data_IF_825009002421
#
_entry.id   IF_825009002421
#
_cell.length_a   1.000
_cell.length_b   1.000
_cell.length_c   1.000
_cell.angle_alpha   90.00
_cell.angle_beta   90.00
_cell.angle_gamma   90.00
#
_symmetry.space_group_name_H-M   'P 1'
#
loop_
_entity.id
_entity.type
_entity.pdbx_description
1 polymer ?
#
# COMPACT_ATOMS: atom_id res chain seq x y z
N UNK A 1 -38.21 17.92 -20.25
CA UNK A 1 -38.32 15.81 -20.93
C UNK A 1 -36.62 15.98 -21.78
N UNK A 2 -35.83 15.10 -21.80
CA UNK A 2 -35.66 14.40 -22.56
C UNK A 2 -34.59 13.51 -22.26
N UNK A 3 -34.69 12.01 -22.16
CA UNK A 3 -34.05 10.81 -21.95
C UNK A 3 -32.72 10.36 -23.34
N UNK A 4 -31.54 9.79 -22.47
CA UNK A 4 -31.00 9.26 -23.53
C UNK A 4 -30.74 8.00 -22.98
N UNK A 5 -31.04 6.67 -23.59
CA UNK A 5 -30.69 5.76 -22.51
C UNK A 5 -29.65 4.87 -23.45
N UNK A 6 -28.28 4.45 -22.61
CA UNK A 6 -28.02 2.71 -23.10
C UNK A 6 -26.69 3.13 -24.12
N UNK A 7 -25.46 2.64 -23.73
CA UNK A 7 -25.55 1.25 -24.14
C UNK A 7 -23.97 1.08 -23.08
N UNK A 8 -24.22 -0.66 -22.56
CA UNK A 8 -22.69 -1.15 -21.99
C UNK A 8 -22.58 -2.18 -22.63
N UNK A 9 -21.55 -1.96 -22.49
CA UNK A 9 -20.56 -3.51 -23.76
C UNK A 9 -19.86 -4.02 -22.53
N UNK A 10 -20.18 -5.27 -22.08
CA UNK A 10 -19.48 -6.28 -21.73
C UNK A 10 -18.59 -7.11 -22.23
N UNK A 11 -17.27 -6.99 -23.08
CA UNK A 11 -16.89 -8.43 -23.58
C UNK A 11 -15.92 -9.70 -22.37
N UNK A 12 -16.73 -10.78 -22.68
CA UNK A 12 -16.05 -11.71 -21.59
C UNK A 12 -15.32 -13.18 -22.92
N UNK A 13 -14.54 -13.68 -21.95
CA UNK A 13 -13.64 -14.91 -22.17
C UNK A 13 -12.82 -15.29 -23.51
N UNK A 14 -11.27 -16.11 -23.62
CA UNK A 14 -11.37 -17.51 -23.77
C UNK A 14 -9.74 -17.54 -24.05
N UNK A 15 -9.89 -18.67 -23.17
CA UNK A 15 -8.83 -19.33 -22.51
C UNK A 15 -7.97 -19.92 -24.50
N UNK A 16 -6.38 -19.85 -23.89
CA UNK A 16 -5.41 -20.95 -25.43
C UNK A 16 -4.49 -21.47 -25.03
N UNK A 17 -4.87 -22.85 -25.04
CA UNK A 17 -4.11 -24.01 -24.22
C UNK A 17 -2.60 -24.03 -25.33
N UNK A 18 -1.35 -24.06 -24.71
CA UNK A 18 -0.21 -24.69 -25.05
C UNK A 18 -0.04 -25.83 -25.74
N UNK A 19 -0.17 -26.51 -26.22
CA UNK A 19 0.25 -28.00 -26.97
C UNK A 19 1.84 -28.20 -27.11
N UNK A 20 2.04 -29.22 -26.38
CA UNK A 20 3.57 -29.82 -27.24
C UNK A 20 3.36 -31.51 -27.33
N UNK A 21 3.33 -31.63 -28.40
CA UNK A 21 4.00 -32.83 -28.83
C UNK A 21 4.80 -33.62 -28.81
N UNK A 22 5.00 -34.67 -29.17
CA UNK A 22 5.86 -35.95 -29.62
C UNK A 22 7.22 -36.24 -29.23
N UNK A 23 6.92 -37.19 -28.16
CA UNK A 23 7.54 -38.59 -28.77
C UNK A 23 7.80 -40.02 -28.24
N UNK A 24 7.15 -41.00 -28.86
CA UNK A 24 7.33 -42.58 -28.67
C UNK A 24 8.51 -42.92 -28.39
N UNK A 25 9.02 -44.03 -28.07
CA UNK A 25 8.60 -45.48 -27.88
C UNK A 25 9.32 -46.24 -26.78
N UNK A 26 8.69 -47.34 -26.59
CA UNK A 26 9.15 -48.30 -25.82
C UNK A 26 10.48 -48.67 -25.61
N UNK A 27 11.60 -49.84 -24.53
CA UNK A 27 10.88 -51.12 -24.67
C UNK A 27 12.01 -51.81 -23.66
N UNK A 28 11.36 -52.18 -22.44
CA UNK A 28 11.74 -53.91 -21.15
C UNK A 28 13.31 -53.30 -20.87
N UNK A 29 13.80 -54.40 -19.97
CA UNK A 29 14.11 -55.11 -19.38
C UNK A 29 15.14 -54.41 -17.75
N UNK A 30 14.92 -55.53 -16.51
CA UNK A 30 15.20 -55.16 -15.53
C UNK A 30 16.54 -55.99 -15.69
N UNK A 31 17.61 -56.28 -15.03
CA UNK A 31 18.09 -56.60 -13.63
C UNK A 31 18.51 -55.81 -12.64
N UNK A 32 18.63 -55.73 -11.10
CA UNK A 32 19.15 -55.55 -9.86
C UNK A 32 20.94 -55.15 -10.43
N UNK A 33 20.96 -54.31 -9.35
CA UNK A 33 22.21 -54.17 -8.55
C UNK A 33 22.30 -52.66 -7.31
N UNK A 34 22.61 -53.43 -5.93
CA UNK A 34 23.03 -52.42 -5.00
C UNK A 34 22.28 -51.36 -4.41
N UNK A 35 21.91 -51.36 -2.42
CA UNK A 35 21.20 -50.38 -2.57
C UNK A 35 22.67 -49.01 -1.66
N UNK A 36 22.04 -47.89 -2.44
CA UNK A 36 22.82 -46.82 -2.50
C UNK A 36 22.65 -46.33 -1.14
N UNK A 37 23.25 -46.04 -0.24
CA UNK A 37 22.47 -45.28 1.27
C UNK A 37 22.20 -44.00 0.65
N UNK A 38 20.76 -44.37 1.33
CA UNK A 38 19.98 -42.79 1.22
C UNK A 38 20.85 -41.76 2.59
N UNK A 39 21.94 -40.73 1.63
CA UNK A 39 22.15 -39.29 2.57
C UNK A 39 20.76 -39.06 2.98
N UNK A 40 20.21 -38.82 3.93
CA UNK A 40 19.41 -38.21 4.32
C UNK A 40 19.74 -36.33 4.78
N UNK A 41 19.27 -36.07 3.89
CA UNK A 41 19.41 -35.12 3.75
C UNK A 41 18.60 -33.98 5.02
N UNK A 42 19.48 -33.56 5.91
CA UNK A 42 18.40 -33.06 6.83
C UNK A 42 17.49 -32.23 6.69
N UNK A 43 16.49 -31.78 6.82
CA UNK A 43 15.39 -31.04 6.12
C UNK A 43 16.28 -29.41 6.51
N UNK A 44 16.15 -28.58 5.63
CA UNK A 44 16.85 -27.12 6.36
C UNK A 44 15.66 -26.42 6.72
N UNK A 45 15.98 -25.93 8.43
CA UNK A 45 15.17 -25.68 8.98
C UNK A 45 14.08 -24.37 8.27
N UNK A 46 12.95 -24.73 8.33
CA UNK A 46 12.11 -23.73 7.70
C UNK A 46 11.99 -22.46 8.58
N UNK A 47 12.92 -21.75 8.03
CA UNK A 47 12.98 -20.05 8.90
C UNK A 47 11.33 -20.19 8.84
N UNK A 48 11.14 -20.27 10.06
CA UNK A 48 9.45 -19.09 10.75
C UNK A 48 9.51 -18.00 10.46
N UNK A 49 8.89 -17.75 9.48
CA UNK A 49 8.47 -16.36 9.63
C UNK A 49 7.51 -15.92 10.32
N UNK A 50 7.35 -16.52 11.63
CA UNK A 50 6.50 -16.38 12.62
C UNK A 50 7.03 -15.33 13.75
N UNK A 51 6.31 -13.91 13.95
CA UNK A 51 6.46 -13.08 14.96
C UNK A 51 6.27 -13.87 16.20
N UNK A 52 7.28 -13.26 17.21
CA UNK A 52 6.82 -14.12 18.77
C UNK A 52 5.14 -14.28 19.42
N UNK A 53 4.94 -15.01 19.78
CA UNK A 53 3.92 -15.26 20.33
C UNK A 53 3.87 -13.89 21.22
N UNK A 54 2.31 -13.75 20.98
CA UNK A 54 1.81 -12.28 22.26
C UNK A 54 2.42 -11.32 21.61
N UNK A 55 2.82 -11.23 20.29
CA UNK A 55 3.45 -9.73 19.73
C UNK A 55 2.55 -9.19 19.09
N UNK A 56 2.35 -7.87 20.16
CA UNK A 56 0.90 -6.81 19.41
C UNK A 56 0.99 -5.45 19.03
N UNK A 57 0.55 -5.24 17.70
CA UNK A 57 0.52 -3.38 17.27
C UNK A 57 1.13 -2.76 18.17
N UNK A 58 2.24 -2.23 17.27
CA UNK A 58 3.02 -1.14 18.18
C UNK A 58 4.39 -1.71 18.68
N UNK A 59 4.50 -2.71 19.03
CA UNK A 59 5.28 -3.06 20.35
C UNK A 59 6.77 -3.36 19.00
N UNK A 60 7.72 -3.19 19.85
CA UNK A 60 9.12 -3.13 19.28
C UNK A 60 9.49 -4.79 18.62
N UNK A 61 9.86 -4.59 17.54
CA UNK A 61 10.39 -6.28 17.04
C UNK A 61 12.00 -5.93 17.11
N UNK A 62 12.92 -6.86 17.32
CA UNK A 62 14.36 -6.46 16.71
C UNK A 62 14.29 -7.20 15.30
N UNK A 63 15.78 -6.51 14.58
CA UNK A 63 16.05 -6.65 13.20
C UNK A 63 15.79 -7.68 12.77
N UNK A 64 16.25 -9.38 13.16
CA UNK A 64 16.04 -10.30 12.26
C UNK A 64 14.63 -10.64 11.84
N UNK A 65 13.70 -10.39 13.19
CA UNK A 65 11.98 -10.39 13.34
C UNK A 65 11.67 -9.28 11.62
N UNK A 66 11.48 -8.09 12.02
CA UNK A 66 11.65 -6.87 11.14
C UNK A 66 12.21 -7.55 9.74
N UNK A 67 13.53 -7.99 9.63
CA UNK A 67 13.98 -8.32 7.59
C UNK A 67 12.78 -9.44 7.75
N UNK A 68 12.63 -10.66 8.43
CA UNK A 68 11.80 -11.39 8.23
C UNK A 68 9.78 -10.75 8.08
N UNK A 69 9.98 -9.61 8.62
CA UNK A 69 8.48 -9.44 8.37
C UNK A 69 8.68 -8.56 6.83
N UNK A 70 9.57 -7.44 6.82
CA UNK A 70 9.54 -7.07 5.66
C UNK A 70 9.81 -7.62 3.89
N UNK A 71 10.36 -8.79 4.38
CA UNK A 71 10.47 -9.74 2.98
C UNK A 71 9.11 -10.82 2.62
N UNK A 72 7.96 -10.07 4.01
CA UNK A 72 6.80 -11.49 3.62
C UNK A 72 5.96 -11.06 2.86
N UNK A 73 5.31 -11.74 1.99
CA UNK A 73 4.15 -11.42 1.40
C UNK A 73 2.97 -11.41 2.18
N UNK A 74 3.04 -11.62 3.15
CA UNK A 74 1.77 -11.84 4.72
C UNK A 74 1.03 -10.26 4.56
N UNK A 75 1.56 -9.23 4.15
CA UNK A 75 1.01 -7.91 4.62
C UNK A 75 1.79 -7.71 5.47
N UNK A 76 1.82 -7.98 6.85
CA UNK A 76 2.58 -7.21 7.97
C UNK A 76 3.85 -7.29 7.76
N UNK A 77 3.97 -5.88 8.00
CA UNK A 77 5.40 -4.79 7.98
C UNK A 77 6.29 -4.46 9.56
N UNK A 78 7.33 -4.78 9.57
CA UNK A 78 8.31 -4.07 10.81
C UNK A 78 9.06 -2.54 9.96
N UNK A 79 8.05 -1.19 11.06
CA UNK A 79 8.38 -0.06 10.70
C UNK A 79 9.80 0.57 11.48
N UNK A 80 10.21 1.21 10.42
CA UNK A 80 11.75 1.69 11.30
C UNK A 80 11.37 3.26 11.70
N UNK A 81 11.31 3.18 13.16
CA UNK A 81 10.60 4.44 13.73
C UNK A 81 11.98 4.81 14.92
N UNK A 82 12.68 5.50 14.04
CA UNK A 82 14.49 6.27 14.81
C UNK A 82 15.31 4.57 14.77
N UNK A 83 15.91 3.84 16.31
CA UNK A 83 16.45 2.97 15.85
C UNK A 83 16.09 1.63 16.63
N UNK A 84 14.36 2.05 15.99
CA UNK A 84 13.55 0.68 16.73
C UNK A 84 12.82 0.28 15.64
N UNK A 85 12.44 -1.14 15.34
CA UNK A 85 11.65 -1.14 14.48
C UNK A 85 10.37 -1.84 15.18
N UNK A 86 9.07 -1.44 14.52
CA UNK A 86 7.47 -1.43 15.15
C UNK A 86 7.12 -2.61 14.39
N UNK A 87 6.28 -3.38 15.30
CA UNK A 87 5.46 -4.40 14.34
C UNK A 87 4.04 -3.32 14.53
N UNK A 88 3.57 -3.52 12.72
CA UNK A 88 2.96 -3.07 12.34
C UNK A 88 1.82 -4.51 11.37
N UNK A 89 0.80 -4.99 11.94
CA UNK A 89 0.13 -6.03 11.29
C UNK A 89 -0.98 -5.48 10.56
N UNK A 90 -1.40 -6.12 9.34
CA UNK A 90 -1.78 -5.61 8.12
C UNK A 90 -3.56 -5.51 7.92
N UNK A 91 -3.62 -6.36 9.41
CA UNK A 91 -5.57 -6.62 9.84
C UNK A 91 -6.12 -5.86 10.90
N UNK A 92 -5.03 -4.67 11.35
CA UNK A 92 -5.48 -3.98 12.74
C UNK A 92 -5.21 -2.51 11.96
N UNK A 93 -5.71 -1.24 12.83
CA UNK A 93 -5.14 0.19 12.48
C UNK A 93 -3.89 -0.18 12.60
N UNK A 94 -3.07 1.00 12.02
CA UNK A 94 -1.96 1.87 12.42
C UNK A 94 -1.87 1.80 13.66
N UNK A 95 -0.71 2.12 14.30
CA UNK A 95 -0.12 1.91 15.61
C UNK A 95 -0.08 3.54 16.04
N UNK A 96 -0.63 4.53 17.11
CA UNK A 96 -0.88 5.99 17.04
C UNK A 96 0.86 6.57 16.56
N UNK A 97 2.02 5.90 17.31
CA UNK A 97 2.97 6.28 16.88
C UNK A 97 3.62 6.09 15.73
N UNK A 98 3.13 4.93 14.59
CA UNK A 98 3.45 4.54 13.31
C UNK A 98 2.78 5.90 12.62
N UNK A 99 1.37 6.06 12.73
CA UNK A 99 0.50 6.94 12.13
C UNK A 99 0.89 8.46 11.93
N UNK A 100 1.62 8.31 13.37
CA UNK A 100 1.77 10.10 13.37
C UNK A 100 3.42 10.27 13.03
N UNK A 101 4.18 9.66 12.76
CA UNK A 101 5.85 9.22 11.47
C UNK A 101 4.99 9.11 10.24
N UNK A 102 4.12 8.67 10.13
CA UNK A 102 3.51 8.97 8.38
C UNK A 102 3.36 9.93 8.19
N UNK A 103 2.93 10.76 8.99
CA UNK A 103 1.89 12.18 9.02
C UNK A 103 3.05 13.29 8.92
N UNK A 104 4.16 13.32 9.87
CA UNK A 104 5.07 13.98 10.10
C UNK A 104 6.43 13.92 8.75
N UNK A 105 6.33 12.55 8.16
CA UNK A 105 7.18 12.05 7.12
C UNK A 105 6.72 13.14 5.49
N UNK A 106 5.24 12.65 5.71
CA UNK A 106 4.59 13.18 4.18
C UNK A 106 4.64 14.66 4.52
N UNK A 107 4.46 14.99 5.55
CA UNK A 107 4.82 16.99 5.40
C UNK A 107 5.99 17.15 4.95
N UNK A 108 6.80 16.39 5.58
CA UNK A 108 8.38 17.50 5.44
C UNK A 108 8.70 16.78 4.25
N UNK A 109 7.86 15.65 3.30
CA UNK A 109 8.28 15.69 2.03
C UNK A 109 8.07 16.86 0.88
N UNK A 110 7.15 17.50 1.39
CA UNK A 110 6.64 18.78 0.81
C UNK A 110 5.96 20.14 1.26
N UNK A 111 7.52 20.50 1.58
CA UNK A 111 7.38 21.88 2.02
C UNK A 111 6.68 23.34 1.07
N UNK A 112 6.62 22.73 -0.13
CA UNK A 112 6.09 23.65 -0.71
C UNK A 112 4.71 23.59 -1.00
N UNK A 113 3.70 22.82 -0.24
CA UNK A 113 2.85 22.42 -0.95
C UNK A 113 1.09 23.32 -0.55
N UNK A 114 1.66 24.21 0.58
CA UNK A 114 1.06 25.14 1.05
C UNK A 114 1.79 26.58 -0.05
N UNK A 115 2.32 26.51 -1.10
CA UNK A 115 2.70 27.72 -1.65
C UNK A 115 1.38 28.13 -2.55
N UNK A 116 1.70 29.64 -2.84
CA UNK A 116 0.62 30.31 -3.70
C UNK A 116 0.85 30.43 -5.66
N UNK A 117 2.13 29.68 -5.65
CA UNK A 117 2.14 30.06 -6.94
C UNK A 117 2.75 28.36 -8.08
N UNK A 118 2.45 28.37 -8.95
CA UNK A 118 2.14 26.55 -9.55
C UNK A 118 3.39 26.02 -9.73
N UNK A 119 4.82 26.74 -9.77
CA UNK A 119 5.34 25.26 -9.95
C UNK A 119 6.45 24.92 -8.74
N UNK A 120 6.30 25.23 -8.03
CA UNK A 120 6.32 24.76 -6.78
C UNK A 120 5.40 24.24 -5.90
N UNK A 121 4.14 24.55 -6.33
CA UNK A 121 3.31 23.30 -5.48
C UNK A 121 3.08 22.12 -6.22
N UNK A 122 3.31 22.08 -7.76
CA UNK A 122 3.07 20.89 -8.41
C UNK A 122 4.25 19.81 -7.93
N UNK A 123 5.52 20.59 -7.80
CA UNK A 123 6.95 19.45 -7.30
C UNK A 123 6.75 19.15 -6.02
N UNK A 124 5.99 19.84 -5.42
CA UNK A 124 5.82 18.84 -3.95
C UNK A 124 4.33 18.36 -3.65
N UNK A 125 3.24 18.46 -4.85
CA UNK A 125 2.50 17.46 -4.74
C UNK A 125 3.03 15.91 -4.82
N UNK A 126 3.71 15.86 -6.29
CA UNK A 126 4.76 14.70 -6.75
C UNK A 126 5.14 14.08 -5.47
N UNK A 127 6.08 15.37 -4.75
CA UNK A 127 6.74 14.51 -3.33
C UNK A 127 6.28 14.14 -2.61
N UNK A 128 4.93 14.74 -2.31
CA UNK A 128 3.77 14.41 -1.36
C UNK A 128 3.51 12.82 -1.57
N UNK A 129 2.54 12.80 -2.80
CA UNK A 129 2.39 11.44 -3.49
C UNK A 129 3.49 10.14 -3.52
N UNK A 130 4.65 10.54 -3.42
CA UNK A 130 5.75 9.84 -3.59
C UNK A 130 6.18 9.39 -1.96
N UNK A 131 5.59 10.19 -1.15
CA UNK A 131 5.85 10.02 0.46
C UNK A 131 5.25 9.45 0.69
N UNK A 132 4.00 9.02 0.48
CA UNK A 132 2.36 8.80 0.47
C UNK A 132 2.79 7.24 0.26
N UNK A 133 2.89 7.05 -0.62
CA UNK A 133 2.98 5.96 -1.42
C UNK A 133 4.09 4.93 -0.46
N UNK A 134 5.34 5.74 -0.61
CA UNK A 134 6.45 4.87 0.24
C UNK A 134 6.44 4.60 1.58
N UNK A 135 5.01 5.56 2.39
CA UNK A 135 4.79 5.39 3.27
C UNK A 135 3.62 3.57 3.44
N UNK A 136 2.97 4.10 2.36
CA UNK A 136 1.89 2.66 2.75
C UNK A 136 2.40 1.72 2.27
N UNK A 137 3.92 1.64 0.91
CA UNK A 137 4.50 0.53 1.62
C UNK A 137 5.44 -0.14 2.83
N UNK A 138 6.05 0.56 3.38
CA UNK A 138 6.54 0.89 4.70
C UNK A 138 5.66 -0.17 5.90
N UNK A 139 4.59 0.53 5.79
CA UNK A 139 3.13 -0.27 6.61
C UNK A 139 2.82 -1.01 6.05
N UNK A 140 2.43 -1.42 5.27
CA UNK A 140 1.72 -2.76 4.26
C UNK A 140 0.51 -1.81 4.09
N UNK A 141 0.23 -0.57 4.39
CA UNK A 141 -1.56 -0.28 4.60
C UNK A 141 -1.66 1.08 3.26
N UNK A 142 -2.84 1.15 2.93
CA UNK A 142 -3.27 1.97 2.06
C UNK A 142 -3.62 3.55 2.66
N UNK A 143 -2.83 4.48 2.18
CA UNK A 143 -2.83 5.24 3.06
C UNK A 143 -3.19 7.04 1.79
N UNK A 144 -4.93 7.14 2.43
CA UNK A 144 -5.45 8.63 1.58
C UNK A 144 -4.80 9.52 2.47
N UNK A 145 -4.64 10.93 1.52
CA UNK A 145 -4.45 11.92 2.02
C UNK A 145 -5.87 12.52 1.93
N UNK A 146 -5.95 13.20 2.76
CA UNK A 146 -6.69 14.76 3.01
C UNK A 146 -6.13 15.92 3.44
N UNK A 147 -5.79 16.49 2.38
CA UNK A 147 -5.18 17.74 2.25
C UNK A 147 -5.73 19.35 2.08
N UNK A 148 -5.53 20.32 3.24
CA UNK A 148 -5.82 21.40 2.76
C UNK A 148 -4.77 22.74 1.88
N UNK A 149 -5.21 22.76 0.68
CA UNK A 149 -4.15 23.52 -0.38
C UNK A 149 -4.86 24.01 -1.32
N UNK A 150 -3.70 25.22 -2.05
CA UNK A 150 -4.36 25.46 -3.30
C UNK A 150 -4.18 24.86 -4.34
N UNK A 151 -5.58 25.68 -5.05
CA UNK A 151 -5.57 24.11 -6.39
C UNK A 151 -5.90 25.42 -7.90
N UNK A 152 -5.70 25.12 -8.39
CA UNK A 152 -5.77 26.27 -9.98
C UNK A 152 -6.93 25.09 -9.99
N UNK A 153 -8.18 26.52 -10.36
CA UNK A 153 -10.06 26.52 -10.82
C UNK A 153 -9.62 27.33 -12.24
N UNK A 154 -9.67 26.24 -13.12
CA UNK A 154 -9.88 26.57 -14.60
C UNK A 154 -11.44 27.54 -15.03
N UNK A 155 -12.44 27.52 -14.39
CA UNK A 155 -13.81 28.34 -14.62
C UNK A 155 -13.10 29.98 -13.58
N UNK A 156 -12.53 29.96 -13.12
CA UNK A 156 -12.12 31.19 -12.65
C UNK A 156 -10.85 31.68 -13.00
N UNK A 157 -9.78 30.79 -13.66
CA UNK A 157 -8.24 30.97 -13.89
C UNK A 157 -7.87 31.83 -12.61
N UNK A 158 -8.13 31.27 -11.79
CA UNK A 158 -7.62 31.71 -10.67
C UNK A 158 -6.89 30.50 -9.35
N UNK A 159 -6.32 30.55 -8.41
CA UNK A 159 -5.79 29.82 -7.42
C UNK A 159 -7.10 29.74 -6.23
N UNK A 160 -7.97 28.38 -5.53
CA UNK A 160 -8.53 28.88 -4.80
C UNK A 160 -8.00 27.61 -3.52
N UNK A 161 -8.22 27.76 -2.22
CA UNK A 161 -8.18 26.95 -1.22
C UNK A 161 -9.32 25.78 -1.78
N UNK A 162 -8.43 24.22 -1.20
CA UNK A 162 -9.68 23.37 -1.39
C UNK A 162 -9.18 22.43 -0.13
N UNK A 163 -10.41 21.76 0.01
CA UNK A 163 -10.13 20.37 0.67
C UNK A 163 -9.80 18.91 -0.59
N UNK A 164 -8.78 18.82 -0.43
CA UNK A 164 -8.54 17.12 -1.48
C UNK A 164 -8.48 16.44 -0.80
N UNK A 165 -8.82 14.93 -1.30
CA UNK A 165 -8.43 13.48 -1.00
C UNK A 165 -7.79 13.05 -2.51
N UNK A 166 -6.46 12.49 -1.84
CA UNK A 166 -6.13 11.57 -3.05
C UNK A 166 -6.46 10.52 -3.18
N UNK A 167 -5.66 9.60 -4.15
CA UNK A 167 -5.61 8.28 -4.05
C UNK A 167 -4.93 7.92 -3.00
N UNK A 168 -5.12 6.56 -2.31
CA UNK A 168 -6.01 5.23 -3.33
C UNK A 168 -7.74 5.49 -3.00
N UNK A 169 -7.87 6.27 -2.07
CA UNK A 169 -9.51 7.35 -2.05
C UNK A 169 -9.64 7.81 -3.32
N UNK A 170 -10.96 7.84 -3.82
CA UNK A 170 -11.52 8.49 -4.66
C UNK A 170 -11.27 10.22 -4.54
N UNK A 171 -10.27 10.73 -5.71
CA UNK A 171 -9.45 12.07 -5.76
C UNK A 171 -10.86 12.76 -6.22
N UNK A 172 -10.96 13.35 -5.12
CA UNK A 172 -11.41 14.77 -5.56
C UNK A 172 -11.17 15.81 -4.41
N UNK A 173 -11.77 16.77 -5.04
CA UNK A 173 -12.07 18.18 -3.89
C UNK A 173 -13.63 18.82 -3.13
N UNK A 174 -13.04 19.09 -2.23
CA UNK A 174 -14.21 19.23 -1.38
C UNK A 174 -14.54 20.53 -0.33
N UNK A 175 -15.46 21.16 -0.25
CA UNK A 175 -15.73 22.58 0.46
C UNK A 175 -15.28 22.88 1.91
N UNK A 176 -15.33 21.59 2.37
CA UNK A 176 -14.32 21.73 4.24
C UNK A 176 -13.70 20.29 4.41
N UNK A 177 -13.18 20.23 5.40
CA UNK A 177 -12.57 19.51 6.02
C UNK A 177 -13.27 18.10 6.51
N UNK A 178 -14.51 18.48 6.89
CA UNK A 178 -15.77 17.26 7.38
C UNK A 178 -16.24 16.82 6.22
N UNK A 179 -16.29 16.92 4.74
CA UNK A 179 -16.90 16.61 3.73
C UNK A 179 -15.64 15.72 3.21
N UNK A 180 -14.44 15.94 2.97
CA UNK A 180 -13.24 15.25 2.44
C UNK A 180 -13.22 14.61 3.40
N UNK A 181 -12.95 14.15 4.99
CA UNK A 181 -12.82 13.38 5.51
C UNK A 181 -14.02 12.31 6.06
N UNK A 182 -15.73 13.01 5.56
CA UNK A 182 -16.21 11.72 5.66
C UNK A 182 -16.08 11.03 4.45
N UNK A 183 -15.96 11.47 3.38
CA UNK A 183 -15.53 10.98 1.68
C UNK A 183 -14.42 9.98 2.16
N UNK A 184 -13.51 10.17 2.90
CA UNK A 184 -12.42 8.99 2.93
C UNK A 184 -13.00 8.22 4.04
N UNK A 185 -13.65 8.34 4.96
CA UNK A 185 -14.26 7.60 5.63
C UNK A 185 -14.91 6.51 4.91
N UNK A 186 -15.91 6.57 3.99
CA UNK A 186 -16.50 5.98 3.36
C UNK A 186 -16.01 4.92 2.43
N UNK A 187 -14.79 5.67 2.25
CA UNK A 187 -13.88 4.45 1.36
C UNK A 187 -12.88 3.52 2.24
N UNK A 188 -12.36 3.87 3.22
CA UNK A 188 -12.19 3.06 4.61
C UNK A 188 -13.29 2.17 4.45
N UNK A 189 -14.38 2.42 4.89
CA UNK A 189 -15.58 1.36 5.24
C UNK A 189 -15.38 -0.03 6.45
N UNK A 190 -14.42 0.92 7.15
CA UNK A 190 -13.86 -0.30 8.69
C UNK A 190 -13.02 -0.93 8.27
N UNK A 191 -12.03 -1.09 6.82
CA UNK A 191 -11.12 -2.00 6.40
C UNK A 191 -9.83 -1.21 6.95
N UNK A 192 -9.38 -2.14 8.05
CA UNK A 192 -7.64 -1.56 9.13
C UNK A 192 -6.68 -1.56 7.93
N UNK A 193 -6.81 -2.27 6.99
CA UNK A 193 -5.71 -1.98 6.08
C UNK A 193 -6.11 -0.81 5.38
N UNK A 194 -6.73 0.30 5.64
CA UNK A 194 -6.55 1.44 5.10
C UNK A 194 -6.85 1.95 5.87
N UNK A 195 -6.23 3.84 6.02
CA UNK A 195 -6.30 4.47 6.77
C UNK A 195 -6.16 6.27 5.86
N UNK A 196 -6.08 7.18 6.74
CA UNK A 196 -6.12 8.34 6.59
C UNK A 196 -5.10 9.52 6.96
N UNK A 197 -4.65 10.35 6.33
CA UNK A 197 -3.91 11.50 7.17
C UNK A 197 -4.65 12.71 6.39
N UNK A 198 -4.56 13.70 7.43
CA UNK A 198 -5.33 14.96 7.53
C UNK A 198 -4.01 15.75 7.42
N UNK A 199 -3.75 16.91 6.57
CA UNK A 199 -2.61 17.22 6.69
C UNK A 199 -3.32 19.04 6.06
N UNK A 200 -3.13 20.23 6.52
CA UNK A 200 -3.32 21.31 6.29
C UNK A 200 -2.02 21.99 6.28
N UNK A 201 -2.26 22.51 4.95
CA UNK A 201 -1.10 23.38 4.52
C UNK A 201 -1.02 24.96 4.66
N UNK A 202 -2.49 25.28 4.92
CA UNK A 202 -2.69 26.60 4.67
C UNK A 202 -2.54 27.37 5.98
N UNK A 203 -2.53 26.45 6.84
CA UNK A 203 -2.97 27.18 8.57
C UNK A 203 -1.34 26.71 9.04
#
# INVERSE_FOLDING_TARGET
>A
MNAYLKTITLATIVAGAIVLAGCTAATETAPTTAPSATQSATPAPTESNAVPDGTAAGDVVDESVAARLNNSLAGDKAYKLGDAYVFVPVDEPLPEAVAKAVTESVIAAAPGAGATTGDDMGAAAEKQMAALEAQGDATGHRIALVSHMMSWNDSTNSYEAVWAVSEPAKAAAYSSQAEAVAAVEKWMNGDPNKTYIVVDYLN
#
